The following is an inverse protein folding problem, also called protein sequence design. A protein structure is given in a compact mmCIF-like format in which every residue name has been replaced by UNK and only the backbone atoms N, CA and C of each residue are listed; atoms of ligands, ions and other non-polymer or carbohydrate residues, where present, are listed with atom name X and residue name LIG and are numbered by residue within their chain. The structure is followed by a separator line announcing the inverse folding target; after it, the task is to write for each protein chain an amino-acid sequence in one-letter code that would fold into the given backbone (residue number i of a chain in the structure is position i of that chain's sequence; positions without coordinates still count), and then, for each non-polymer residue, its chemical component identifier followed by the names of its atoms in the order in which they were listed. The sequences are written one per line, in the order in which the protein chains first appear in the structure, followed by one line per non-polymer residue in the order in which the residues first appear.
data_IF_324645166722
#
_entry.id   IF_324645166722
#
_cell.length_a   1.000
_cell.length_b   1.000
_cell.length_c   1.000
_cell.angle_alpha   90.00
_cell.angle_beta   90.00
_cell.angle_gamma   90.00
#
_symmetry.space_group_name_H-M   'P 1'
#
loop_
_entity.id
_entity.type
_entity.pdbx_description
1 polymer ?
#
# COMPACT_ATOMS: atom_id res chain seq x y z
N UNK A 1 51.98 46.47 14.69
CA UNK A 1 51.62 45.36 15.33
C UNK A 1 52.02 44.14 15.31
N UNK A 2 51.77 43.50 16.40
CA UNK A 2 52.69 42.18 17.29
C UNK A 2 52.89 41.03 15.92
N UNK A 3 54.31 40.66 16.71
CA UNK A 3 54.87 39.07 16.10
C UNK A 3 55.10 38.11 15.07
N UNK A 4 55.73 37.83 14.33
CA UNK A 4 57.37 37.52 14.34
C UNK A 4 57.26 36.44 14.97
N UNK A 5 57.97 35.17 14.32
CA UNK A 5 58.63 34.17 14.86
C UNK A 5 58.05 32.40 15.48
N UNK A 6 58.68 31.71 14.98
CA UNK A 6 58.86 30.38 15.52
C UNK A 6 59.62 30.97 16.63
N UNK A 7 59.77 29.91 18.29
CA UNK A 7 60.40 28.80 18.00
C UNK A 7 60.24 27.23 19.00
N UNK A 8 60.60 26.55 18.69
CA UNK A 8 61.12 25.83 20.04
C UNK A 8 60.55 24.40 20.34
N UNK A 9 60.69 23.20 20.03
CA UNK A 9 61.56 22.04 21.12
C UNK A 9 61.73 22.08 22.01
N UNK A 10 61.20 21.68 23.48
CA UNK A 10 62.09 21.01 24.49
C UNK A 10 60.84 21.13 25.42
N UNK A 11 61.26 19.56 25.95
CA UNK A 11 60.37 19.09 27.54
C UNK A 11 59.41 19.16 27.90
N UNK A 12 58.24 17.69 28.43
CA UNK A 12 58.61 16.54 28.96
C UNK A 12 57.88 15.34 28.93
N UNK A 13 58.80 14.12 28.54
CA UNK A 13 58.60 12.97 29.30
C UNK A 13 57.33 12.53 30.31
N UNK A 14 56.87 11.57 29.51
CA UNK A 14 56.14 10.13 30.43
C UNK A 14 54.73 10.11 30.89
N UNK A 15 53.95 9.32 30.12
CA UNK A 15 53.01 8.90 31.35
C UNK A 15 51.77 8.56 30.69
N UNK A 16 51.85 7.89 29.72
CA UNK A 16 50.68 7.24 29.20
C UNK A 16 49.90 6.00 30.28
N UNK A 17 48.34 6.21 30.85
CA UNK A 17 48.42 4.93 31.43
C UNK A 17 48.14 4.12 30.97
N UNK A 18 48.41 3.06 31.20
CA UNK A 18 48.42 1.71 30.57
C UNK A 18 46.68 1.33 30.72
N UNK A 19 45.94 1.07 30.26
CA UNK A 19 44.61 1.29 30.06
C UNK A 19 44.32 -0.40 30.38
N UNK A 20 44.27 -1.22 31.66
CA UNK A 20 44.29 -2.59 32.14
C UNK A 20 42.90 -2.63 31.20
N UNK A 21 43.24 -3.93 30.34
CA UNK A 21 42.12 -4.97 30.13
C UNK A 21 41.16 -5.55 30.66
N UNK A 22 41.44 -5.31 32.30
CA UNK A 22 40.64 -5.77 33.54
C UNK A 22 39.40 -4.41 33.64
N UNK A 23 39.42 -3.06 33.37
CA UNK A 23 38.66 -2.35 33.69
C UNK A 23 37.80 -2.16 32.17
N UNK A 24 38.47 -2.33 31.16
CA UNK A 24 37.47 -2.03 30.05
C UNK A 24 36.16 -3.43 30.06
N UNK A 25 37.17 -4.63 29.97
CA UNK A 25 35.90 -5.63 30.37
C UNK A 25 35.12 -5.90 31.48
N UNK A 26 34.99 -5.45 32.40
CA UNK A 26 34.25 -4.75 33.35
C UNK A 26 33.59 -4.03 33.47
N UNK A 27 33.73 -3.02 32.61
CA UNK A 27 32.82 -1.48 31.86
C UNK A 27 31.60 -2.34 30.75
N UNK A 28 31.93 -3.47 30.33
CA UNK A 28 31.37 -4.30 29.22
C UNK A 28 30.39 -5.08 29.96
N UNK A 29 30.95 -5.92 30.93
CA UNK A 29 29.86 -6.85 31.74
C UNK A 29 28.53 -6.36 32.08
N UNK A 30 28.51 -4.70 32.83
CA UNK A 30 27.93 -3.60 33.26
C UNK A 30 26.75 -3.27 32.11
N UNK A 31 26.81 -3.53 30.65
CA UNK A 31 25.65 -3.56 29.77
C UNK A 31 25.24 -4.51 29.12
N UNK A 32 24.84 -5.28 29.95
CA UNK A 32 23.98 -6.61 30.16
C UNK A 32 22.43 -5.82 30.84
N UNK A 33 22.08 -4.88 30.05
CA UNK A 33 20.77 -4.65 29.74
C UNK A 33 19.74 -5.97 29.26
N UNK A 34 18.63 -5.99 29.73
CA UNK A 34 18.21 -7.50 29.21
C UNK A 34 17.63 -7.51 27.48
N UNK A 35 18.42 -7.12 26.62
CA UNK A 35 18.18 -7.31 25.04
C UNK A 35 17.21 -8.10 24.52
N UNK A 36 16.73 -9.38 25.61
CA UNK A 36 15.89 -10.13 25.59
C UNK A 36 14.74 -10.03 25.62
N UNK A 37 14.49 -8.55 26.15
CA UNK A 37 12.92 -8.23 26.46
C UNK A 37 12.60 -6.99 25.50
N UNK A 38 13.20 -6.43 25.52
CA UNK A 38 12.95 -5.40 24.39
C UNK A 38 13.26 -5.47 23.04
N UNK A 39 13.16 -6.28 22.42
CA UNK A 39 13.89 -7.44 20.92
C UNK A 39 12.06 -7.35 20.39
N UNK A 40 11.22 -8.25 21.66
CA UNK A 40 9.95 -9.04 21.37
C UNK A 40 9.19 -8.08 20.96
N UNK A 41 9.41 -6.44 21.47
CA UNK A 41 8.30 -5.43 21.29
C UNK A 41 8.22 -4.47 19.96
N UNK A 42 9.79 -4.66 19.22
CA UNK A 42 10.01 -3.85 18.04
C UNK A 42 9.84 -5.00 16.96
N UNK A 43 10.00 -6.17 17.56
CA UNK A 43 9.58 -7.53 16.19
C UNK A 43 8.63 -7.63 15.83
N UNK A 44 7.82 -7.42 17.20
CA UNK A 44 6.00 -7.86 16.74
C UNK A 44 5.15 -6.70 16.11
N UNK A 45 5.80 -5.72 15.98
CA UNK A 45 5.50 -4.11 15.35
C UNK A 45 5.83 -4.35 13.96
N UNK A 46 6.90 -4.62 13.38
CA UNK A 46 7.63 -4.75 12.53
C UNK A 46 6.83 -5.81 11.73
N UNK A 47 6.42 -7.05 12.06
CA UNK A 47 5.13 -7.79 11.54
C UNK A 47 4.84 -7.99 10.64
N UNK A 48 3.77 -7.17 11.19
CA UNK A 48 2.19 -6.72 10.64
C UNK A 48 2.35 -5.51 9.56
N UNK A 49 3.00 -4.73 9.69
CA UNK A 49 3.30 -3.68 8.98
C UNK A 49 3.83 -4.23 7.37
N UNK A 50 5.11 -5.49 7.93
CA UNK A 50 5.71 -5.49 6.83
C UNK A 50 4.80 -6.79 5.94
N UNK A 51 3.54 -7.52 6.51
CA UNK A 51 3.00 -8.17 6.29
C UNK A 51 1.70 -7.36 5.61
N UNK A 52 1.29 -5.95 5.57
CA UNK A 52 0.40 -5.20 4.96
C UNK A 52 1.40 -5.16 3.63
N UNK A 53 2.80 -4.54 3.63
CA UNK A 53 3.58 -4.08 2.40
C UNK A 53 3.68 -5.26 1.46
N UNK A 54 4.05 -6.48 1.88
CA UNK A 54 4.06 -7.65 1.15
C UNK A 54 2.78 -8.08 0.37
N UNK A 55 2.12 -7.84 1.49
CA UNK A 55 0.31 -8.25 0.43
C UNK A 55 -0.07 -6.95 -0.58
N UNK A 56 0.34 -5.65 -0.32
CA UNK A 56 0.11 -4.68 -1.21
C UNK A 56 1.22 -4.93 -2.28
N UNK A 57 1.94 -5.19 -2.07
CA UNK A 57 2.98 -5.90 -3.31
C UNK A 57 2.72 -5.99 -4.30
N UNK A 58 1.98 -7.66 -3.54
CA UNK A 58 1.32 -8.73 -3.81
C UNK A 58 0.32 -8.61 -5.06
N UNK A 59 -0.38 -8.05 -4.48
CA UNK A 59 -1.85 -7.32 -5.03
C UNK A 59 -1.38 -6.50 -6.60
N UNK A 60 -0.14 -5.47 -6.29
CA UNK A 60 0.27 -4.68 -7.55
C UNK A 60 0.78 -5.52 -8.40
N UNK A 61 1.74 -6.81 -7.99
CA UNK A 61 2.10 -6.93 -9.25
C UNK A 61 1.58 -8.28 -9.72
N UNK A 62 0.58 -8.53 -9.17
CA UNK A 62 -0.49 -9.50 -9.60
C UNK A 62 -1.55 -8.13 -10.63
N UNK A 63 -1.64 -7.16 -10.47
CA UNK A 63 -2.34 -5.88 -10.82
C UNK A 63 -1.60 -5.27 -12.35
N UNK A 64 -0.45 -5.66 -11.98
CA UNK A 64 0.39 -5.28 -13.55
C UNK A 64 0.52 -6.65 -14.70
N UNK A 65 0.95 -7.53 -13.87
CA UNK A 65 1.36 -8.83 -14.63
C UNK A 65 -0.77 -9.42 -15.61
N UNK A 66 -1.29 -9.13 -14.99
CA UNK A 66 -2.61 -9.84 -15.56
C UNK A 66 -3.24 -8.74 -16.56
N UNK A 67 -2.72 -7.47 -16.19
CA UNK A 67 -3.34 -6.31 -17.19
C UNK A 67 -3.19 -6.41 -18.95
N UNK A 68 -2.35 -6.81 -19.32
CA UNK A 68 -1.88 -7.03 -20.46
C UNK A 68 -3.04 -8.37 -21.24
N UNK A 69 -3.10 -9.67 -20.46
CA UNK A 69 -3.61 -10.92 -20.69
C UNK A 69 -5.23 -10.55 -21.24
N UNK A 70 -5.84 -9.96 -19.95
CA UNK A 70 -7.18 -9.39 -20.10
C UNK A 70 -7.81 -8.11 -20.25
N UNK A 71 -7.06 -7.08 -21.32
CA UNK A 71 -7.29 -5.69 -21.24
C UNK A 71 -8.20 -6.10 -23.04
N UNK A 72 -9.07 -6.27 -22.79
CA UNK A 72 -9.86 -6.08 -23.78
C UNK A 72 -10.57 -4.38 -24.01
N UNK A 73 -10.21 -3.84 -25.01
CA UNK A 73 -10.29 -2.17 -25.51
C UNK A 73 -12.09 -2.14 -24.97
N UNK A 74 -11.65 -1.29 -23.79
CA UNK A 74 -13.22 -0.68 -22.55
C UNK A 74 -13.73 -1.67 -21.94
N UNK A 75 -13.22 -2.94 -21.33
CA UNK A 75 -13.21 -4.19 -20.54
C UNK A 75 -12.23 -4.34 -19.50
N UNK A 76 -11.78 -4.29 -18.67
CA UNK A 76 -10.81 -4.92 -17.70
C UNK A 76 -11.62 -5.24 -16.65
N UNK A 77 -12.05 -6.61 -16.90
CA UNK A 77 -12.68 -7.34 -15.65
C UNK A 77 -11.85 -7.76 -13.99
N UNK A 78 -10.32 -8.21 -14.56
CA UNK A 78 -9.44 -8.05 -13.50
C UNK A 78 -9.11 -7.61 -12.78
N UNK A 79 -8.73 -6.20 -13.76
CA UNK A 79 -8.52 -5.20 -12.21
C UNK A 79 -9.64 -4.74 -11.43
N UNK A 80 -10.88 -4.18 -11.75
CA UNK A 80 -12.00 -4.50 -11.00
C UNK A 80 -12.06 -5.12 -9.69
N UNK A 81 -11.79 -6.71 -10.32
CA UNK A 81 -11.54 -8.04 -9.25
C UNK A 81 -10.48 -7.67 -8.03
N UNK A 82 -9.25 -7.10 -8.75
CA UNK A 82 -8.01 -6.86 -8.24
C UNK A 82 -8.52 -5.75 -6.93
N UNK A 83 -9.30 -4.33 -7.26
CA UNK A 83 -9.63 -3.30 -6.19
C UNK A 83 -10.77 -3.73 -5.46
N UNK A 84 -11.35 -4.46 -5.34
CA UNK A 84 -12.60 -5.06 -4.64
C UNK A 84 -12.20 -5.85 -4.05
N UNK A 85 -11.40 -6.76 -3.80
CA UNK A 85 -10.27 -7.54 -3.27
C UNK A 85 -9.96 -7.00 -2.33
N UNK A 86 -8.82 -5.92 -2.97
CA UNK A 86 -7.78 -5.26 -2.04
C UNK A 86 -8.42 -4.34 -0.93
N UNK A 87 -10.01 -3.68 -1.69
CA UNK A 87 -10.57 -3.00 -0.73
C UNK A 87 -11.21 -3.99 0.79
N UNK A 88 -11.88 -4.84 0.45
CA UNK A 88 -12.38 -6.01 1.14
C UNK A 88 -11.05 -6.42 2.07
N UNK A 89 -9.81 -6.34 1.97
CA UNK A 89 -8.84 -7.02 2.87
C UNK A 89 -8.28 -6.01 3.62
N UNK A 90 -8.04 -5.37 3.13
CA UNK A 90 -7.27 -3.88 3.62
C UNK A 90 -7.42 -2.57 3.89
N UNK A 91 -8.87 -2.60 3.01
CA UNK A 91 -9.39 -0.84 3.41
C UNK A 91 -9.18 -0.16 2.44
N UNK A 92 -9.83 0.95 2.56
CA UNK A 92 -9.94 1.81 1.81
C UNK A 92 -8.83 2.45 1.21
N UNK A 93 -7.77 3.12 2.66
CA UNK A 93 -6.49 3.72 1.97
C UNK A 93 -5.04 2.48 1.28
N UNK A 94 -5.06 1.63 1.93
CA UNK A 94 -4.60 0.61 1.02
C UNK A 94 -4.72 0.49 -0.47
N UNK A 95 -6.28 -0.05 -0.51
CA UNK A 95 -6.63 0.39 -1.76
C UNK A 95 -6.47 1.42 -2.72
N UNK A 96 -6.56 2.43 -2.11
CA UNK A 96 -5.84 4.08 -3.18
C UNK A 96 -4.53 3.62 -3.15
N UNK A 97 -3.57 3.13 -2.62
CA UNK A 97 -2.41 3.16 -3.00
C UNK A 97 -2.22 2.04 -3.90
N UNK A 98 -2.82 0.91 -3.40
CA UNK A 98 -3.08 0.09 -4.35
C UNK A 98 -2.98 0.26 -5.85
N UNK A 99 -4.21 0.96 -6.12
CA UNK A 99 -4.86 1.20 -7.66
C UNK A 99 -3.96 2.14 -8.03
N UNK A 100 -3.16 3.28 -7.32
CA UNK A 100 -2.47 4.26 -7.33
C UNK A 100 -1.34 3.43 -8.36
N UNK A 101 -0.51 2.97 -6.93
CA UNK A 101 0.61 1.79 -7.78
C UNK A 101 0.68 1.51 -8.85
N UNK A 102 -0.21 0.18 -9.08
CA UNK A 102 -1.12 -0.04 -10.62
C UNK A 102 -0.91 0.62 -11.51
N UNK A 103 -1.69 1.51 -11.43
CA UNK A 103 -2.14 3.06 -12.73
C UNK A 103 -0.79 3.43 -12.75
N UNK A 104 0.22 4.28 -11.99
CA UNK A 104 1.56 4.38 -12.55
C UNK A 104 2.37 3.55 -13.06
N UNK A 105 2.35 2.24 -12.54
CA UNK A 105 3.45 1.31 -13.38
C UNK A 105 3.04 1.02 -14.66
N UNK A 106 1.83 0.66 -14.68
CA UNK A 106 1.32 0.45 -15.92
C UNK A 106 1.43 1.68 -17.33
N UNK A 107 1.18 3.25 -16.58
CA UNK A 107 1.54 4.23 -17.77
C UNK A 107 2.59 4.14 -17.84
N UNK A 108 4.04 3.93 -16.97
CA UNK A 108 5.36 4.19 -17.12
C UNK A 108 5.81 2.73 -17.97
N UNK A 109 5.16 1.14 -17.96
CA UNK A 109 5.78 0.28 -18.63
C UNK A 109 5.16 0.46 -19.96
N UNK A 110 3.59 0.27 -19.91
CA UNK A 110 2.96 -0.31 -20.74
C UNK A 110 2.07 0.78 -21.56
N UNK A 111 2.66 2.40 -21.51
CA UNK A 111 1.97 3.15 -21.55
C UNK A 111 -0.08 3.73 -21.95
N UNK A 112 -0.02 2.77 -21.20
CA UNK A 112 -1.65 3.16 -20.93
C UNK A 112 -2.46 4.26 -20.44
N UNK A 113 -3.33 4.85 -21.45
CA UNK A 113 -3.99 6.01 -20.84
C UNK A 113 -4.42 5.98 -19.53
N UNK A 114 -4.39 7.27 -18.52
CA UNK A 114 -4.61 7.84 -17.30
C UNK A 114 -6.19 7.53 -17.32
N UNK A 115 -6.76 7.04 -18.37
CA UNK A 115 -8.51 6.98 -17.95
C UNK A 115 -8.58 5.52 -17.39
N UNK A 116 -8.05 4.71 -16.99
CA UNK A 116 -7.90 3.32 -15.94
C UNK A 116 -7.32 3.95 -15.14
N UNK A 117 -6.73 4.79 -14.70
CA UNK A 117 -6.01 5.00 -13.48
C UNK A 117 -6.91 5.67 -12.47
N UNK A 118 -7.37 7.08 -13.16
CA UNK A 118 -8.72 7.62 -12.31
C UNK A 118 -9.66 6.87 -11.77
N UNK A 119 -10.72 5.82 -12.83
CA UNK A 119 -11.61 5.26 -12.83
C UNK A 119 -11.30 4.27 -11.70
N UNK A 120 -9.70 3.25 -12.01
CA UNK A 120 -9.20 2.51 -10.39
C UNK A 120 -9.09 3.40 -9.09
N UNK A 121 -9.05 4.43 -9.20
CA UNK A 121 -8.61 4.66 -7.77
C UNK A 121 -10.18 5.16 -7.43
N UNK A 122 -11.02 5.85 -7.82
CA UNK A 122 -12.27 5.84 -7.10
C UNK A 122 -12.99 4.71 -6.68
N UNK A 123 -12.69 3.91 -7.44
CA UNK A 123 -13.62 2.32 -7.29
C UNK A 123 -12.69 1.71 -6.10
N UNK A 124 -11.61 1.71 -6.16
CA UNK A 124 -10.81 0.87 -4.73
C UNK A 124 -11.10 1.48 -3.62
N UNK A 125 -11.38 3.17 -3.55
CA UNK A 125 -11.62 3.83 -2.69
C UNK A 125 -12.94 3.50 -2.25
N UNK A 126 -13.74 3.77 -2.97
CA UNK A 126 -15.36 3.85 -2.76
C UNK A 126 -15.51 2.47 -2.24
N UNK A 127 -15.44 1.34 -2.89
CA UNK A 127 -15.20 -0.39 -2.62
C UNK A 127 -14.68 0.05 -0.75
N UNK A 128 -13.58 0.60 -0.40
CA UNK A 128 -13.35 0.15 0.85
C UNK A 128 -14.28 0.99 1.44
N UNK A 129 -14.08 1.97 1.49
CA UNK A 129 -15.41 2.74 2.20
C UNK A 129 -17.09 1.99 2.37
N UNK A 130 -17.15 1.82 1.78
CA UNK A 130 -18.91 0.81 1.68
C UNK A 130 -18.27 0.21 1.94
N UNK A 131 -17.07 -1.22 1.85
CA UNK A 131 -17.18 -2.21 2.88
C UNK A 131 -16.86 -2.00 4.30
N UNK A 132 -16.20 -0.77 4.63
CA UNK A 132 -16.31 -0.21 6.00
C UNK A 132 -17.59 0.09 6.67
N UNK A 133 -18.38 1.24 6.04
CA UNK A 133 -19.50 1.57 6.32
C UNK A 133 -20.79 0.10 6.47
N UNK A 134 -20.85 -0.17 5.54
CA UNK A 134 -21.75 -1.27 5.56
C UNK A 134 -21.12 -2.65 7.05
N UNK A 135 -20.13 -2.36 7.05
CA UNK A 135 -19.98 -3.29 8.63
C UNK A 135 -19.63 -4.96 8.11
N UNK A 136 -18.83 -5.07 6.56
CA UNK A 136 -17.80 -6.01 6.68
C UNK A 136 -19.35 -6.65 5.49
N UNK A 137 -20.18 -5.63 4.61
CA UNK A 137 -20.56 -6.63 3.65
C UNK A 137 -20.25 -6.55 2.04
N UNK A 138 -19.87 -7.93 1.77
CA UNK A 138 -19.16 -7.87 0.48
C UNK A 138 -19.69 -7.30 -0.56
N UNK A 139 -21.27 -6.82 -0.61
CA UNK A 139 -22.59 -6.32 -1.46
C UNK A 139 -21.70 -5.05 -1.46
N UNK A 140 -21.28 -4.44 -0.28
CA UNK A 140 -21.35 -3.17 -0.13
C UNK A 140 -20.19 -2.70 -0.77
N UNK A 141 -18.82 -3.60 -1.11
CA UNK A 141 -17.72 -3.56 -1.29
C UNK A 141 -18.28 -3.23 -3.62
N UNK A 142 -18.71 -4.09 -4.28
CA UNK A 142 -18.79 -4.63 -5.09
C UNK A 142 -19.80 -2.94 -5.17
N UNK A 143 -20.98 -2.54 -4.81
CA UNK A 143 -21.39 -1.93 -5.11
C UNK A 143 -21.23 -0.31 -5.30
N UNK A 144 -19.63 -0.32 -4.20
CA UNK A 144 -18.49 1.36 -3.95
C UNK A 144 -17.75 0.60 -5.49
N UNK A 145 -17.65 -0.16 -6.31
CA UNK A 145 -16.36 -0.24 -7.24
C UNK A 145 -17.57 0.13 -8.75
N UNK A 146 -19.26 -0.26 -8.61
CA UNK A 146 -19.97 -0.53 -9.46
C UNK A 146 -20.21 1.62 -9.74
N UNK A 147 -20.25 2.08 -8.71
CA UNK A 147 -20.75 3.40 -8.20
C UNK A 147 -19.34 4.31 -8.87
N UNK A 148 -18.30 3.68 -8.34
CA UNK A 148 -16.63 4.33 -7.86
C UNK A 148 -16.22 4.38 -9.63
N UNK A 149 -16.06 3.23 -10.11
CA UNK A 149 -15.14 2.93 -11.28
C UNK A 149 -16.38 2.85 -12.64
N UNK A 150 -17.78 3.25 -12.37
CA UNK A 150 -18.77 2.34 -13.36
C UNK A 150 -19.30 3.67 -13.58
N UNK A 151 -19.63 5.05 -12.53
CA UNK A 151 -20.30 5.77 -12.76
C UNK A 151 -19.18 7.39 -12.84
N UNK A 152 -18.84 6.99 -11.55
CA UNK A 152 -17.54 8.51 -11.10
C UNK A 152 -16.65 8.49 -11.78
N UNK A 153 -15.86 7.73 -12.06
CA UNK A 153 -14.70 7.11 -12.81
C UNK A 153 -14.85 7.67 -14.17
N UNK A 154 -15.88 6.97 -14.77
CA UNK A 154 -15.99 7.48 -16.42
C UNK A 154 -16.28 8.50 -16.90
N UNK A 155 -17.51 9.23 -15.74
CA UNK A 155 -17.42 10.68 -16.16
C UNK A 155 -16.04 11.39 -15.46
N UNK A 156 -15.67 10.88 -14.92
CA UNK A 156 -14.38 12.02 -14.42
C UNK A 156 -12.85 11.64 -15.09
N UNK A 157 -12.76 10.49 -15.61
CA UNK A 157 -11.84 10.02 -16.59
C UNK A 157 -12.01 10.31 -17.82
N UNK A 158 -13.43 11.62 -18.43
CA UNK A 158 -13.74 11.81 -19.81
C UNK A 158 -12.91 13.49 -20.04
N UNK A 159 -13.39 14.12 -18.91
CA UNK A 159 -12.28 15.20 -19.03
C UNK A 159 -10.83 15.03 -19.13
N UNK A 160 -10.40 14.15 -18.03
CA UNK A 160 -8.73 13.17 -18.16
C UNK A 160 -8.40 13.39 -19.23
N UNK A 161 -9.16 12.29 -20.38
CA UNK A 161 -8.99 12.13 -21.63
C UNK A 161 -8.97 12.71 -22.68
N UNK A 162 -9.75 14.03 -22.50
CA UNK A 162 -9.88 14.82 -23.42
C UNK A 162 -8.81 15.95 -23.78
N UNK A 163 -8.46 16.31 -21.94
CA UNK A 163 -7.71 17.64 -21.50
C UNK A 163 -6.34 17.05 -22.06
N UNK A 164 -5.67 15.47 -21.99
CA UNK A 164 -4.25 15.00 -21.12
C UNK A 164 -3.88 14.26 -22.51
N UNK A 165 -4.69 13.77 -23.37
CA UNK A 165 -4.47 12.68 -23.97
C UNK A 165 -5.01 12.87 -25.87
N UNK A 166 -5.68 13.70 -26.15
CA UNK A 166 -6.14 14.73 -27.13
C UNK A 166 -6.95 13.52 -28.25
N UNK A 167 -7.90 12.55 -27.46
CA UNK A 167 -8.10 12.16 -28.08
C UNK A 167 -10.12 12.34 -28.15
N UNK A 168 -10.12 12.97 -29.44
CA UNK A 168 -11.62 14.00 -29.62
C UNK A 168 -12.85 13.14 -29.97
N UNK A 169 -12.50 12.02 -29.65
CA UNK A 169 -13.33 10.83 -30.50
C UNK A 169 -14.76 10.09 -30.00
N UNK A 170 -14.11 9.42 -28.51
CA UNK A 170 -14.78 8.65 -27.78
C UNK A 170 -15.74 9.34 -26.39
N UNK A 171 -16.92 9.29 -26.96
CA UNK A 171 -18.02 9.94 -25.96
C UNK A 171 -18.17 9.24 -24.59
N UNK A 172 -18.46 9.85 -23.86
CA UNK A 172 -18.58 8.99 -22.29
C UNK A 172 -19.87 8.02 -22.21
N UNK A 173 -20.85 8.48 -23.47
CA UNK A 173 -21.63 7.08 -23.76
C UNK A 173 -21.03 5.99 -24.09
N UNK A 174 -19.81 5.59 -24.49
CA UNK A 174 -18.91 4.70 -25.02
C UNK A 174 -18.29 3.75 -23.57
N UNK A 175 -17.58 4.54 -23.22
CA UNK A 175 -17.03 4.05 -21.55
C UNK A 175 -17.70 4.11 -20.76
N UNK A 176 -18.77 4.60 -20.51
CA UNK A 176 -19.99 4.08 -18.97
C UNK A 176 -20.56 2.95 -18.60
N UNK A 177 -20.73 2.23 -20.22
CA UNK A 177 -21.53 0.96 -20.62
C UNK A 177 -20.90 -0.23 -20.41
N UNK A 178 -19.19 0.35 -21.13
CA UNK A 178 -18.31 -0.91 -20.52
C UNK A 178 -17.35 -0.59 -19.44
N UNK A 179 -17.09 0.20 -18.92
CA UNK A 179 -16.92 0.32 -17.29
C UNK A 179 -17.76 -0.53 -16.37
N UNK A 180 -19.11 -0.07 -16.79
CA UNK A 180 -20.37 -0.80 -15.80
C UNK A 180 -20.19 -2.30 -16.12
N UNK A 181 -20.36 -2.91 -17.19
CA UNK A 181 -20.16 -3.77 -17.84
C UNK A 181 -18.71 -4.88 -16.68
N UNK A 182 -17.68 -4.36 -17.36
CA UNK A 182 -16.17 -4.43 -16.71
C UNK A 182 -16.06 -5.15 -15.03
N UNK A 183 -17.00 -3.82 -14.44
CA UNK A 183 -17.18 -3.96 -12.92
C UNK A 183 -18.39 -4.76 -12.62
N UNK A 184 -18.89 -5.04 -13.45
CA UNK A 184 -20.21 -6.41 -13.33
C UNK A 184 -20.18 -7.76 -13.23
N UNK A 185 -18.94 -7.32 -14.22
CA UNK A 185 -18.18 -8.42 -14.73
C UNK A 185 -17.02 -9.00 -13.57
N UNK A 186 -16.55 -8.32 -13.65
CA UNK A 186 -14.96 -8.32 -12.19
C UNK A 186 -15.81 -8.23 -10.80
N UNK A 187 -16.60 -7.64 -10.91
CA UNK A 187 -17.56 -7.59 -9.29
C UNK A 187 -18.22 -8.89 -8.69
N UNK A 188 -18.56 -9.31 -10.00
CA UNK A 188 -19.42 -10.76 -9.58
C UNK A 188 -18.49 -11.64 -8.58
N UNK A 189 -17.30 -11.77 -10.24
CA UNK A 189 -16.45 -13.08 -9.97
C UNK A 189 -15.92 -12.55 -8.83
N UNK A 190 -15.30 -11.12 -8.39
CA UNK A 190 -15.06 -10.67 -6.66
C UNK A 190 -15.70 -11.43 -5.20
N UNK A 191 -17.30 -11.30 -6.30
CA UNK A 191 -18.40 -11.42 -4.89
C UNK A 191 -18.28 -13.22 -4.36
N UNK A 192 -18.30 -13.83 -5.28
CA UNK A 192 -18.28 -15.26 -5.28
C UNK A 192 -16.73 -16.02 -4.23
N UNK A 193 -15.61 -14.92 -4.97
CA UNK A 193 -14.61 -15.62 -4.47
C UNK A 193 -14.69 -14.68 -2.84
N UNK A 194 -14.71 -14.13 -2.70
CA UNK A 194 -15.05 -13.54 -1.27
C UNK A 194 -15.84 -14.14 -0.41
N UNK A 195 -16.80 -14.20 -0.82
CA UNK A 195 -18.39 -15.20 -0.30
C UNK A 195 -17.41 -16.33 0.19
N UNK A 196 -16.57 -17.32 -0.92
CA UNK A 196 -16.19 -18.67 -0.25
C UNK A 196 -14.92 -18.17 0.80
N UNK A 197 -14.19 -16.99 0.66
CA UNK A 197 -13.18 -16.86 1.32
C UNK A 197 -13.98 -16.69 2.47
N UNK A 198 -15.17 -15.70 2.88
CA UNK A 198 -15.70 -15.76 4.09
C UNK A 198 -16.59 -16.82 4.80
N UNK A 199 -17.04 -17.98 4.19
CA UNK A 199 -17.40 -19.31 4.25
C UNK A 199 -16.10 -20.06 5.16
N UNK A 200 -14.90 -19.98 4.47
CA UNK A 200 -13.96 -20.92 5.05
C UNK A 200 -13.47 -20.19 6.19
N UNK A 201 -14.05 -19.11 6.69
CA UNK A 201 -13.35 -18.25 7.71
C UNK A 201 -12.10 -17.63 7.34
N UNK A 202 -11.40 -17.43 6.14
CA UNK A 202 -10.24 -17.18 5.85
C UNK A 202 -10.03 -15.77 5.90
N UNK A 203 -10.95 -15.39 5.52
CA UNK A 203 -11.53 -13.68 5.19
C UNK A 203 -10.75 -12.74 6.31
N UNK A 204 -11.32 -13.64 7.39
CA UNK A 204 -11.24 -13.11 9.04
C UNK A 204 -9.62 -13.00 9.46
N UNK A 205 -9.12 -14.31 9.29
CA UNK A 205 -8.14 -14.14 9.49
C UNK A 205 -7.01 -13.49 8.72
N UNK A 206 -7.35 -13.28 7.28
CA UNK A 206 -6.19 -12.30 6.65
C UNK A 206 -6.69 -11.40 7.24
N UNK A 207 -7.88 -10.76 7.56
CA UNK A 207 -8.37 -9.76 7.95
C UNK A 207 -7.28 -9.11 9.74
N UNK A 208 -7.79 -10.12 10.39
CA UNK A 208 -6.85 -10.15 11.82
C UNK A 208 -5.53 -10.02 11.66
N UNK A 209 -4.86 -11.25 10.90
CA UNK A 209 -3.37 -10.48 10.62
C UNK A 209 -3.03 -9.22 9.84
N UNK A 210 -3.98 -8.64 9.44
CA UNK A 210 -3.45 -7.29 9.04
C UNK A 210 -4.12 -6.28 9.93
N UNK A 211 -4.60 -6.41 10.59
CA UNK A 211 -4.74 -5.39 12.19
C UNK A 211 -3.44 -4.88 12.73
N UNK A 212 -3.31 -3.73 13.24
CA UNK A 212 -2.71 -3.57 13.81
C UNK A 212 -3.10 -3.54 15.43
N UNK A 213 -2.49 -4.31 16.12
CA UNK A 213 -2.66 -4.13 17.28
C UNK A 213 -2.15 -2.71 18.04
N UNK A 214 -3.53 -1.92 18.48
CA UNK A 214 -2.95 -0.44 18.81
C UNK A 214 -1.83 -0.12 19.88
N UNK A 215 -1.04 0.11 19.57
CA UNK A 215 -0.05 1.04 21.03
C UNK A 215 -0.41 1.39 22.30
N UNK A 216 -0.32 0.45 23.18
CA UNK A 216 -0.88 0.76 24.77
C UNK A 216 0.51 2.23 25.09
N UNK A 217 0.94 2.80 24.82
CA UNK A 217 1.45 3.92 24.54
C UNK A 217 0.70 5.66 23.95
N UNK A 218 -0.57 5.37 23.89
CA UNK A 218 -1.57 6.75 23.32
C UNK A 218 -2.85 6.67 24.49
N UNK A 219 -2.04 5.43 25.48
CA UNK A 219 -3.07 6.21 26.69
C UNK A 219 -2.80 6.72 28.08
N UNK A 220 -1.49 7.27 27.54
CA UNK A 220 -0.37 8.13 28.91
C UNK A 220 0.00 8.97 28.61
N UNK A 221 -0.71 10.05 27.52
CA UNK A 221 -0.54 11.35 27.23
C UNK A 221 -1.92 12.48 27.39
#
# INVERSE_FOLDING_TARGET
MTFDREPDLDNANVGMPCFSRSEFMRKLSRWELPLHTLQGDMAMKKSNYLLRMVMLAMFVALGVVISPILRVEGMCPMAHLINVTCAVFMGPAYAFLCAVLIGVIRMMIMGIPPLALTGAVFGATLSGIFYKLSKGKIIAAVLGEIIGTGIIGAIVSYPVMTYLWGKEGLTWFFYVPSFIMGTLIGGSIAFVLLLRLKATGQLKKIQDALKDVPRSEDKAA
#
